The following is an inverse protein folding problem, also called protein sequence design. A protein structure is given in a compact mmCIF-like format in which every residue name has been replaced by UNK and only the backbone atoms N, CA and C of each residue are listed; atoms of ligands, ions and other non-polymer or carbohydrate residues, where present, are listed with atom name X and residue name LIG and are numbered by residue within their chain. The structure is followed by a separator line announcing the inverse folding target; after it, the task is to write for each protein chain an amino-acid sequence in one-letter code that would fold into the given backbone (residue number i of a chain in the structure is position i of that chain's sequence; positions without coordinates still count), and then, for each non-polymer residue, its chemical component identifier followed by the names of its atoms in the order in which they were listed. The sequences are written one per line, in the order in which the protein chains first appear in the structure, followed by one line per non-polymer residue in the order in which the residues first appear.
data_IF_421221170101
#
_entry.id   IF_421221170101
#
_cell.length_a   1.000
_cell.length_b   1.000
_cell.length_c   1.000
_cell.angle_alpha   90.00
_cell.angle_beta   90.00
_cell.angle_gamma   90.00
#
_symmetry.space_group_name_H-M   'P 1'
#
loop_
_entity.id
_entity.type
_entity.pdbx_description
1 polymer ?
#
# COMPACT_ATOMS: atom_id res chain seq x y z
N UNK A 1 -10.07 -3.18 13.38
CA UNK A 1 -11.02 -3.61 13.82
C UNK A 1 -11.90 -2.69 13.46
N UNK A 2 -13.69 -2.80 13.74
CA UNK A 2 -14.31 -1.80 13.26
C UNK A 2 -14.77 -1.66 12.36
N UNK A 3 -13.80 -2.09 11.07
CA UNK A 3 -14.31 -2.06 9.89
C UNK A 3 -15.73 -2.57 9.20
N UNK A 4 -16.68 -1.84 9.06
CA UNK A 4 -18.21 -2.68 8.41
C UNK A 4 -17.09 -3.17 7.43
N UNK A 5 -18.50 -4.40 7.82
CA UNK A 5 -18.05 -5.29 6.65
C UNK A 5 -17.20 -6.44 6.85
N UNK A 6 -15.91 -6.13 7.41
CA UNK A 6 -14.65 -7.14 7.38
C UNK A 6 -15.06 -8.13 8.47
N UNK A 7 -14.49 -9.23 8.22
CA UNK A 7 -14.26 -10.25 9.26
C UNK A 7 -14.44 -10.46 10.39
N UNK A 8 -13.81 -8.76 11.64
CA UNK A 8 -13.90 -8.86 12.38
C UNK A 8 -15.06 -6.98 12.82
N UNK A 9 -15.98 -7.50 12.38
CA UNK A 9 -17.14 -6.19 12.31
C UNK A 9 -18.01 -6.39 13.32
N UNK A 10 -18.60 -7.71 13.19
CA UNK A 10 -19.69 -8.33 14.40
C UNK A 10 -18.77 -8.27 15.51
N UNK A 11 -17.78 -8.55 15.74
CA UNK A 11 -16.78 -8.77 17.02
C UNK A 11 -16.68 -7.61 17.44
N UNK A 12 -16.74 -6.89 16.65
CA UNK A 12 -16.10 -5.08 17.30
C UNK A 12 -18.09 -4.72 17.99
N UNK A 13 -18.31 -4.49 16.70
CA UNK A 13 -19.74 -4.50 17.67
C UNK A 13 -20.28 -5.49 18.51
N UNK A 14 -20.43 -6.63 18.87
CA UNK A 14 -20.52 -7.39 19.93
C UNK A 14 -19.77 -6.71 21.33
N UNK A 15 -18.93 -6.77 21.26
CA UNK A 15 -17.77 -5.91 22.06
C UNK A 15 -18.06 -4.69 22.65
N UNK A 16 -18.65 -3.79 21.47
CA UNK A 16 -18.72 -2.71 22.25
C UNK A 16 -20.31 -2.38 22.89
N UNK A 17 -20.85 -3.52 22.25
CA UNK A 17 -22.55 -2.94 22.51
C UNK A 17 -22.90 -2.16 22.14
N UNK A 18 -22.98 -1.57 21.25
CA UNK A 18 -23.44 -0.80 19.98
C UNK A 18 -24.71 -0.62 19.94
N UNK A 19 -25.73 0.19 20.71
CA UNK A 19 -27.36 -0.07 20.55
C UNK A 19 -27.75 0.32 19.26
N UNK A 20 -26.95 0.45 17.91
CA UNK A 20 -27.45 0.89 16.60
C UNK A 20 -27.18 -0.73 16.25
N UNK A 21 -28.05 -0.87 14.65
CA UNK A 21 -28.09 -2.17 13.47
C UNK A 21 -25.88 -1.87 13.05
N UNK A 22 -25.40 -2.91 12.73
CA UNK A 22 -24.56 -3.12 11.78
C UNK A 22 -24.31 -2.06 10.37
N UNK A 23 -25.77 -1.57 10.31
CA UNK A 23 -25.83 -1.18 8.69
C UNK A 23 -25.86 -0.03 9.07
N UNK A 24 -26.77 0.82 10.07
CA UNK A 24 -26.75 2.29 10.94
C UNK A 24 -25.35 2.27 10.81
N UNK A 25 -24.27 1.56 11.34
CA UNK A 25 -23.16 1.52 12.17
C UNK A 25 -22.48 2.09 10.59
N UNK A 26 -22.68 1.23 9.51
CA UNK A 26 -21.54 1.27 8.47
C UNK A 26 -21.68 2.20 7.36
N UNK A 27 -23.27 2.78 7.84
CA UNK A 27 -23.56 3.80 7.12
C UNK A 27 -22.70 5.42 7.65
N UNK A 28 -23.29 5.29 9.59
CA UNK A 28 -22.52 6.37 9.64
C UNK A 28 -20.80 6.16 9.75
N UNK A 29 -20.21 5.33 10.55
CA UNK A 29 -19.01 5.37 9.89
C UNK A 29 -18.43 5.88 8.81
N UNK A 30 -18.98 5.80 7.45
CA UNK A 30 -18.68 5.62 6.08
C UNK A 30 -18.85 7.54 6.00
N UNK A 31 -19.62 7.98 6.63
CA UNK A 31 -19.81 9.37 6.53
C UNK A 31 -19.26 10.19 7.30
N UNK A 32 -19.00 9.72 8.76
CA UNK A 32 -17.88 10.35 9.46
C UNK A 32 -16.47 10.25 8.55
N UNK A 33 -15.78 9.09 8.33
CA UNK A 33 -14.74 9.10 7.37
C UNK A 33 -14.54 9.71 6.25
N UNK A 34 -16.14 10.31 5.76
CA UNK A 34 -16.00 11.17 4.66
C UNK A 34 -15.57 12.85 5.19
N UNK A 35 -16.37 13.17 5.69
CA UNK A 35 -15.74 14.19 6.25
C UNK A 35 -14.51 14.16 6.98
N UNK A 36 -14.03 13.57 7.77
CA UNK A 36 -12.75 13.20 8.54
C UNK A 36 -11.47 13.59 7.01
N UNK A 37 -11.67 12.58 5.94
CA UNK A 37 -10.39 12.15 5.18
C UNK A 37 -10.30 13.89 4.83
N UNK A 38 -11.40 14.71 3.94
CA UNK A 38 -10.89 16.06 3.73
C UNK A 38 -9.99 16.76 4.86
N UNK A 39 -9.85 16.16 5.74
CA UNK A 39 -8.58 17.31 6.95
C UNK A 39 -7.24 16.20 7.27
N UNK A 40 -7.46 14.88 5.89
CA UNK A 40 -5.82 14.35 6.05
C UNK A 40 -4.74 15.52 5.95
N UNK A 41 -3.58 15.48 6.75
CA UNK A 41 -2.60 16.11 6.76
C UNK A 41 -1.08 15.01 6.27
N UNK A 42 0.12 15.67 5.56
CA UNK A 42 1.00 14.76 5.36
C UNK A 42 1.69 14.66 7.25
N UNK A 43 1.88 13.05 7.31
CA UNK A 43 2.61 12.57 8.77
C UNK A 43 3.88 13.77 8.42
N UNK A 44 4.12 13.82 9.79
CA UNK A 44 5.71 14.34 10.08
C UNK A 44 6.94 14.20 9.30
N UNK A 45 7.89 14.68 8.62
CA UNK A 45 8.94 14.11 7.69
C UNK A 45 8.68 12.95 6.21
N UNK A 46 7.28 12.67 6.34
CA UNK A 46 7.04 12.02 4.94
C UNK A 46 7.34 12.95 3.95
N UNK A 47 7.39 14.21 3.72
CA UNK A 47 7.60 14.67 2.36
C UNK A 47 9.38 14.56 2.21
N UNK A 48 10.09 14.90 3.37
CA UNK A 48 11.15 14.93 3.19
C UNK A 48 11.86 13.68 3.01
N UNK A 49 11.13 12.46 3.77
CA UNK A 49 11.95 11.16 3.48
C UNK A 49 11.55 11.29 1.56
N UNK A 50 9.98 10.91 0.74
CA UNK A 50 9.59 10.83 -0.08
C UNK A 50 10.58 11.37 -1.50
N UNK A 51 10.86 12.67 -0.88
CA UNK A 51 11.58 14.09 -1.58
C UNK A 51 13.32 13.32 -1.66
N UNK A 52 13.70 13.32 -0.57
CA UNK A 52 15.22 12.71 -0.48
C UNK A 52 14.89 11.49 -1.71
N UNK A 53 14.26 10.46 -0.90
CA UNK A 53 14.53 8.97 -1.70
C UNK A 53 14.17 9.50 -3.11
N UNK A 54 13.47 10.33 -3.94
CA UNK A 54 13.13 10.64 -5.32
C UNK A 54 14.20 11.13 -5.93
N UNK A 55 15.17 11.68 -5.57
CA UNK A 55 16.35 12.19 -5.85
C UNK A 55 17.89 11.15 -5.52
N UNK A 56 17.23 10.30 -4.87
CA UNK A 56 18.57 9.86 -4.07
C UNK A 56 18.69 8.18 -5.58
N UNK A 57 20.16 7.86 -5.56
CA UNK A 57 20.64 6.40 -6.43
C UNK A 57 21.08 5.45 -5.34
N UNK A 58 21.26 4.30 -5.56
CA UNK A 58 21.63 3.34 -4.77
C UNK A 58 23.01 3.11 -5.03
N UNK A 59 23.63 2.95 -3.96
CA UNK A 59 25.08 3.03 -3.75
C UNK A 59 26.23 2.15 -4.64
N UNK A 60 25.44 0.76 -4.90
CA UNK A 60 25.43 -0.17 -5.23
C UNK A 60 25.32 0.12 -6.88
N UNK A 61 24.90 0.31 -7.32
CA UNK A 61 24.32 0.42 -9.03
C UNK A 61 24.42 1.78 -9.43
N UNK A 62 24.15 3.22 -8.84
CA UNK A 62 24.36 4.18 -9.09
C UNK A 62 23.14 4.87 -10.00
N UNK A 63 21.83 3.53 -9.95
CA UNK A 63 20.62 3.86 -10.70
C UNK A 63 19.80 4.71 -9.43
N UNK A 64 18.99 5.38 -10.16
CA UNK A 64 17.99 6.44 -9.00
C UNK A 64 16.50 5.21 -8.59
N UNK A 65 16.49 5.41 -6.91
CA UNK A 65 15.55 4.95 -6.39
C UNK A 65 14.39 4.95 -7.44
N UNK A 66 13.76 3.74 -7.02
CA UNK A 66 11.90 4.05 -7.70
C UNK A 66 10.95 4.21 -6.38
N UNK A 67 10.24 4.61 -7.01
CA UNK A 67 9.05 4.69 -5.94
C UNK A 67 7.55 4.21 -6.63
N UNK A 68 7.00 3.45 -5.78
CA UNK A 68 5.75 2.93 -5.44
C UNK A 68 4.86 3.00 -4.26
N UNK A 69 3.86 3.12 -4.68
CA UNK A 69 2.61 3.22 -3.55
C UNK A 69 1.87 2.19 -3.50
N UNK A 70 1.67 1.66 -2.29
CA UNK A 70 0.50 0.67 -2.01
C UNK A 70 -0.57 0.60 -1.05
N UNK A 71 -1.62 0.81 -1.43
CA UNK A 71 -2.59 1.03 0.10
C UNK A 71 -3.94 0.45 -0.19
N UNK A 72 -4.29 -0.30 1.06
CA UNK A 72 -5.85 -0.79 1.15
C UNK A 72 -6.47 -0.20 0.90
N UNK A 73 -6.47 1.18 0.88
CA UNK A 73 -7.65 1.65 0.34
C UNK A 73 -8.12 2.18 -0.64
N UNK A 74 -9.46 2.18 -0.98
CA UNK A 74 -10.42 2.08 -2.25
C UNK A 74 -10.12 3.59 -3.04
N UNK A 75 -10.44 3.50 -4.21
CA UNK A 75 -10.15 4.73 -4.85
C UNK A 75 -10.79 5.81 -4.48
N UNK A 76 -12.16 5.66 -3.80
CA UNK A 76 -12.86 6.90 -3.56
C UNK A 76 -12.44 7.74 -2.26
N UNK A 77 -11.93 6.65 -1.06
CA UNK A 77 -11.76 7.32 0.07
C UNK A 77 -10.11 7.91 -0.32
N UNK A 78 -9.28 7.26 -1.40
CA UNK A 78 -8.17 7.97 -1.54
C UNK A 78 -8.38 9.35 -1.92
N UNK A 79 -8.79 9.85 -3.05
CA UNK A 79 -9.66 10.80 -3.44
C UNK A 79 -9.63 11.88 -2.64
N UNK A 80 -10.39 11.51 -1.21
CA UNK A 80 -10.43 12.28 -0.14
C UNK A 80 -9.65 12.58 0.80
N UNK A 81 -9.07 11.22 1.14
CA UNK A 81 -7.90 11.82 1.65
C UNK A 81 -6.56 12.45 1.19
N UNK A 82 -6.77 12.38 -0.25
CA UNK A 82 -5.35 13.82 -1.13
C UNK A 82 -6.19 14.54 -1.59
N UNK A 83 -7.26 15.10 -1.22
CA UNK A 83 -7.66 16.49 -1.85
C UNK A 83 -7.00 17.67 -1.44
N UNK A 84 -6.17 17.63 -0.66
CA UNK A 84 -5.62 18.87 -0.11
C UNK A 84 -4.53 19.56 -0.72
N UNK A 85 -3.98 20.35 -0.81
CA UNK A 85 -2.78 20.49 -1.50
C UNK A 85 -1.51 19.69 -0.89
N UNK A 86 -1.58 20.08 0.10
CA UNK A 86 0.06 19.19 0.90
C UNK A 86 -0.02 17.81 0.64
N UNK A 87 -1.38 17.63 0.67
CA UNK A 87 -1.28 16.02 0.61
C UNK A 87 -1.17 15.52 -0.82
N UNK A 88 -1.82 16.43 -1.87
CA UNK A 88 -1.36 16.32 -3.27
C UNK A 88 -0.27 16.14 -3.50
N UNK A 89 1.03 17.43 -3.01
CA UNK A 89 2.24 17.39 -3.13
C UNK A 89 2.95 15.97 -2.71
N UNK A 90 2.59 15.20 -1.59
CA UNK A 90 2.86 14.50 -1.18
C UNK A 90 3.23 13.37 -1.84
N UNK A 91 2.05 13.01 -2.46
CA UNK A 91 1.64 11.77 -3.56
C UNK A 91 1.66 11.71 -4.73
N UNK A 92 2.27 13.12 -5.35
CA UNK A 92 2.92 13.77 -6.57
C UNK A 92 4.09 12.72 -6.91
N UNK A 93 4.63 12.55 -5.71
CA UNK A 93 6.01 11.26 -6.16
C UNK A 93 5.91 10.16 -6.74
N UNK A 94 4.59 9.52 -6.31
CA UNK A 94 4.17 8.52 -7.09
C UNK A 94 3.38 8.43 -8.37
N UNK A 95 3.87 8.07 -9.56
CA UNK A 95 3.26 8.03 -10.72
C UNK A 95 2.04 7.50 -11.11
N UNK A 96 0.54 7.72 -11.28
CA UNK A 96 -0.67 7.17 -11.70
C UNK A 96 -0.57 5.24 -11.82
N UNK A 97 0.67 5.12 -12.22
CA UNK A 97 0.91 3.42 -12.97
C UNK A 97 1.31 2.53 -12.05
N UNK A 98 1.74 3.17 -10.72
CA UNK A 98 2.26 2.76 -9.98
C UNK A 98 1.79 3.02 -8.16
N UNK A 99 0.86 3.22 -8.39
CA UNK A 99 -0.04 3.61 -7.18
C UNK A 99 -0.86 2.40 -7.63
N UNK A 100 -0.54 1.13 -6.53
CA UNK A 100 -1.79 -0.08 -5.80
C UNK A 100 -2.60 0.52 -5.10
N UNK A 101 -4.20 0.49 -5.68
CA UNK A 101 -5.34 0.97 -4.49
C UNK A 101 -5.59 -0.31 -4.31
N UNK A 102 -6.65 -0.37 -2.86
CA UNK A 102 -7.49 -1.56 -2.36
C UNK A 102 -8.52 -1.97 -3.16
N UNK A 103 -8.44 -1.40 -4.32
CA UNK A 103 -9.83 -1.97 -5.58
C UNK A 103 -8.54 -1.43 -6.87
N UNK A 104 -7.81 -2.15 -7.00
CA UNK A 104 -6.89 -2.31 -8.20
C UNK A 104 -6.69 -4.16 -8.77
N UNK A 105 -7.56 -3.69 -10.10
CA UNK A 105 -7.99 -4.50 -10.83
C UNK A 105 -6.78 -5.56 -11.29
N UNK A 106 -5.21 -5.57 -10.90
CA UNK A 106 -4.48 -5.63 -10.63
C UNK A 106 -3.91 -6.59 -9.63
N UNK A 107 -4.68 -6.69 -8.49
CA UNK A 107 -4.95 -7.12 -7.21
C UNK A 107 -5.96 -8.32 -7.44
N UNK A 108 -5.80 -9.76 -7.26
CA UNK A 108 -6.83 -10.78 -7.28
C UNK A 108 -7.90 -10.27 -5.98
N UNK A 109 -9.05 -10.53 -6.28
CA UNK A 109 -10.05 -10.27 -5.34
C UNK A 109 -9.86 -11.10 -4.44
N UNK A 110 -9.62 -10.67 -2.87
CA UNK A 110 -9.49 -11.76 -1.79
C UNK A 110 -7.80 -11.75 -1.37
N UNK A 111 -7.16 -11.02 -2.51
CA UNK A 111 -5.89 -11.15 -2.27
C UNK A 111 -5.14 -10.01 -1.69
N UNK A 112 -6.06 -9.28 -0.79
CA UNK A 112 -5.49 -7.85 -0.59
C UNK A 112 -4.50 -8.40 0.71
N UNK A 113 -3.92 -7.92 1.70
CA UNK A 113 -3.17 -7.67 2.98
C UNK A 113 -4.05 -8.89 3.91
N UNK A 114 -3.31 -9.80 4.22
CA UNK A 114 -1.96 -9.97 4.91
C UNK A 114 -1.75 -11.11 3.23
N UNK A 115 -1.94 -10.85 2.11
CA UNK A 115 -1.17 -11.59 1.13
C UNK A 115 -0.34 -10.74 0.68
N UNK A 116 0.80 -11.12 -0.44
CA UNK A 116 1.65 -10.68 -0.35
C UNK A 116 1.52 -9.34 -2.39
N UNK A 117 0.13 -9.64 -2.42
CA UNK A 117 -0.10 -9.30 -4.22
C UNK A 117 0.00 -7.84 -4.32
N UNK A 118 -0.31 -7.06 -3.09
CA UNK A 118 -0.03 -6.00 -3.77
C UNK A 118 0.83 -5.17 -4.06
N UNK A 119 1.83 -6.02 -2.89
CA UNK A 119 3.78 -5.84 -3.39
C UNK A 119 3.99 -6.02 -4.33
N UNK A 120 3.69 -7.47 -4.93
CA UNK A 120 4.12 -7.95 -6.30
C UNK A 120 3.42 -7.00 -7.36
N UNK A 121 1.82 -6.65 -7.27
CA UNK A 121 2.35 -5.69 -8.84
C UNK A 121 2.66 -4.28 -8.46
N UNK A 122 2.85 -3.92 -7.26
CA UNK A 122 3.75 -2.43 -7.03
C UNK A 122 4.80 -2.96 -7.85
N UNK A 123 5.76 -4.25 -7.17
CA UNK A 123 7.08 -4.15 -8.42
C UNK A 123 6.64 -4.63 -9.59
N UNK A 124 5.98 -5.57 -10.09
CA UNK A 124 5.44 -5.30 -11.34
C UNK A 124 5.83 -4.03 -12.14
N UNK A 125 4.86 -3.07 -11.40
CA UNK A 125 4.75 -1.64 -11.86
C UNK A 125 5.72 -1.08 -12.04
N UNK A 126 6.67 -1.21 -11.42
CA UNK A 126 8.10 -0.60 -11.06
C UNK A 126 9.03 -1.00 -12.35
N UNK A 127 9.21 -2.18 -12.65
CA UNK A 127 9.61 -3.10 -13.24
C UNK A 127 9.41 -3.07 -15.13
N UNK A 128 8.16 -2.92 -15.56
CA UNK A 128 6.89 -2.41 -16.58
C UNK A 128 7.99 -1.53 -17.23
N UNK A 129 8.02 -0.05 -16.30
CA UNK A 129 8.46 0.87 -16.98
C UNK A 129 10.05 0.76 -16.90
N UNK A 130 10.98 0.21 -16.32
CA UNK A 130 12.47 -0.15 -16.06
C UNK A 130 12.46 -1.46 -17.57
N UNK A 131 11.81 -1.89 -18.00
CA UNK A 131 12.01 -2.53 -19.27
C UNK A 131 11.58 -1.97 -20.62
N UNK A 132 11.04 -0.91 -20.29
CA UNK A 132 10.84 0.24 -21.77
C UNK A 132 12.35 1.09 -22.01
N UNK A 133 13.66 1.11 -21.14
CA UNK A 133 14.69 1.40 -20.51
C UNK A 133 16.05 1.00 -20.65
N UNK A 134 16.10 -0.19 -21.04
CA UNK A 134 17.00 -1.49 -20.92
C UNK A 134 17.38 -1.63 -19.13
N UNK A 135 16.35 -1.16 -18.06
CA UNK A 135 17.60 -1.52 -16.99
C UNK A 135 16.69 -3.00 -16.16
N UNK A 136 17.75 -2.70 -15.79
CA UNK A 136 17.97 -4.47 -15.16
C UNK A 136 16.61 -4.42 -13.91
N UNK A 137 15.83 -5.69 -13.89
CA UNK A 137 14.53 -5.31 -13.25
C UNK A 137 15.05 -5.69 -11.80
N UNK A 138 14.47 -4.66 -11.18
CA UNK A 138 14.56 -4.52 -9.43
C UNK A 138 13.86 -5.87 -8.79
N UNK A 139 14.88 -6.63 -8.34
CA UNK A 139 14.27 -7.88 -7.38
C UNK A 139 13.75 -7.94 -6.03
N UNK A 140 12.60 -8.67 -5.58
CA UNK A 140 12.30 -8.23 -4.50
C UNK A 140 13.36 -8.07 -3.08
N UNK A 141 14.61 -8.69 -2.64
CA UNK A 141 15.26 -8.40 -1.92
C UNK A 141 16.10 -6.79 -2.17
N UNK A 142 15.58 -6.06 -3.32
CA UNK A 142 16.18 -4.76 -2.91
C UNK A 142 15.13 -3.93 -3.00
N UNK A 143 14.30 -4.12 -2.46
CA UNK A 143 12.85 -3.07 -2.18
C UNK A 143 12.85 -2.77 -0.09
N UNK A 144 12.99 -2.09 -0.51
CA UNK A 144 12.48 -1.31 1.14
C UNK A 144 10.97 -0.74 0.86
N UNK A 145 10.21 -1.87 2.01
CA UNK A 145 8.59 -0.76 2.63
C UNK A 145 8.59 -0.17 3.96
N UNK A 146 8.01 0.81 3.65
CA UNK A 146 7.72 1.21 5.05
C UNK A 146 6.15 1.00 5.38
N UNK A 147 5.72 0.41 5.99
CA UNK A 147 4.09 0.13 6.50
C UNK A 147 4.08 0.23 7.92
N UNK A 148 2.80 0.58 8.70
CA UNK A 148 2.25 0.91 9.50
C UNK A 148 1.37 -0.31 10.38
N UNK A 149 0.61 -1.20 9.66
CA UNK A 149 0.54 -2.53 10.14
C UNK A 149 1.02 -3.49 10.54
N UNK A 150 0.69 -4.44 11.35
CA UNK A 150 1.28 -6.02 11.45
C UNK A 150 1.21 -7.19 10.15
N UNK A 151 -0.67 -6.55 9.50
CA UNK A 151 -0.99 -7.47 8.63
C UNK A 151 -0.38 -6.97 7.83
N UNK A 152 0.06 -5.66 6.80
CA UNK A 152 1.18 -5.56 5.97
C UNK A 152 2.31 -5.82 5.98
N UNK A 153 3.07 -5.71 7.57
CA UNK A 153 3.94 -6.19 7.27
C UNK A 153 4.28 -7.71 7.14
N UNK A 154 3.33 -8.60 7.52
CA UNK A 154 3.02 -10.30 7.25
C UNK A 154 3.15 -10.16 5.61
N UNK A 155 2.43 -9.49 5.14
CA UNK A 155 2.62 -9.65 3.81
C UNK A 155 3.17 -9.27 2.82
N UNK A 156 4.13 -8.71 3.61
CA UNK A 156 5.59 -8.40 2.79
C UNK A 156 6.50 -9.14 3.05
N UNK A 157 6.54 -9.53 4.25
CA UNK A 157 7.41 -10.85 4.50
C UNK A 157 6.99 -11.95 4.20
N UNK A 158 5.78 -12.75 3.94
CA UNK A 158 5.55 -13.64 3.08
C UNK A 158 5.68 -13.73 1.27
N UNK A 159 5.55 -12.35 0.67
CA UNK A 159 5.69 -12.39 -0.57
C UNK A 159 7.36 -12.60 -0.93
N UNK A 160 8.61 -12.15 0.53
CA UNK A 160 9.80 -12.57 0.50
C UNK A 160 10.21 -13.89 -0.16
N UNK A 161 9.70 -14.98 1.04
CA UNK A 161 9.92 -15.74 1.31
C UNK A 161 9.09 -16.86 0.63
N UNK A 162 8.27 -16.63 -0.27
CA UNK A 162 7.38 -17.07 -1.41
C UNK A 162 8.41 -16.38 -3.25
N UNK A 163 9.05 -15.40 -2.68
CA UNK A 163 9.31 -14.79 -4.05
C UNK A 163 11.15 -15.75 -4.16
N UNK A 164 11.85 -15.83 -2.67
CA UNK A 164 12.92 -16.55 -1.77
C UNK A 164 12.65 -17.69 -2.81
N UNK A 165 11.28 -18.38 -2.34
CA UNK A 165 11.06 -19.73 -2.95
C UNK A 165 11.07 -20.49 -4.33
N UNK A 166 11.14 -19.20 -5.00
CA UNK A 166 10.75 -19.11 -6.65
C UNK A 166 12.43 -19.25 -7.11
N UNK A 167 13.42 -18.74 -6.66
CA UNK A 167 14.74 -18.42 -6.84
C UNK A 167 16.19 -19.81 -5.89
N UNK A 168 14.96 -20.60 -5.02
CA UNK A 168 15.36 -21.89 -4.02
C UNK A 168 15.56 -23.42 -4.65
N UNK A 169 16.18 -23.68 -6.27
CA UNK A 169 16.48 -24.36 -6.23
C UNK A 169 18.03 -25.05 -6.28
N UNK A 170 18.23 -23.78 -6.28
CA UNK A 170 19.84 -23.85 -5.52
C UNK A 170 20.26 -22.98 -4.93
N UNK A 171 20.41 -23.57 -3.27
CA UNK A 171 21.35 -22.78 -1.69
C UNK A 171 20.40 -23.61 -0.94
N UNK A 172 20.36 -25.06 -1.07
CA UNK A 172 20.43 -25.89 0.60
C UNK A 172 20.97 -27.22 -0.19
N UNK A 173 22.13 -27.54 0.65
CA UNK A 173 22.74 -28.38 -0.32
C UNK A 173 24.39 -28.29 -0.51
#
# INVERSE_FOLDING_TARGET
MGIPHSTNGDTFHSWAKLPISSEQFAHESTENMRQHFLACRPLPGAERILSTLSQARSAASGDRIELALTSSTKSRSYELKISRPETKRLLGFFSPDRRVLGDDPRVRQGRGKPAPDIYLVALQSLNLAAAASDVKPILPHECLVFEDSVIGCRGWKTGWDESCLGSASRCCG
#
